data_IF_889974170505
#
_entry.id   IF_889974170505
#
_cell.length_a   1.000
_cell.length_b   1.000
_cell.length_c   1.000
_cell.angle_alpha   90.00
_cell.angle_beta   90.00
_cell.angle_gamma   90.00
#
_symmetry.space_group_name_H-M   'P 1'
#
loop_
_entity.id
_entity.type
_entity.pdbx_description
1 polymer ?
#
# COMPACT_ATOMS: atom_id res chain seq x y z
N UNK A 1 9.38 -7.69 14.86
CA UNK A 1 8.79 -9.12 14.90
C UNK A 1 9.26 -9.96 15.57
N UNK A 2 8.10 -10.80 16.09
CA UNK A 2 8.99 -11.38 17.37
C UNK A 2 9.75 -12.37 16.98
N UNK A 3 10.00 -12.96 16.09
CA UNK A 3 10.85 -13.94 15.57
C UNK A 3 12.42 -13.41 14.87
N UNK A 4 12.77 -12.26 14.87
CA UNK A 4 14.16 -11.16 14.49
C UNK A 4 14.05 -11.58 13.09
N UNK A 5 13.29 -11.83 12.48
CA UNK A 5 12.84 -12.09 10.66
C UNK A 5 12.75 -10.05 10.10
N UNK A 6 14.03 -9.91 9.72
CA UNK A 6 13.42 -8.49 8.92
C UNK A 6 12.60 -8.49 8.11
N UNK A 7 11.95 -7.86 7.68
CA UNK A 7 10.43 -7.68 6.93
C UNK A 7 11.35 -7.44 5.45
N UNK A 8 10.95 -8.18 4.56
CA UNK A 8 11.28 -8.27 2.82
C UNK A 8 10.31 -7.23 2.52
N UNK A 9 10.79 -5.44 2.49
CA UNK A 9 9.96 -4.82 1.25
C UNK A 9 11.05 -4.76 0.90
N UNK A 10 10.46 -4.60 -0.84
CA UNK A 10 11.17 -5.06 -1.69
C UNK A 10 10.47 -3.37 -2.86
N UNK A 11 10.97 -2.41 -3.28
CA UNK A 11 10.58 -1.23 -3.89
C UNK A 11 11.65 -1.23 -5.40
N UNK A 12 10.92 -1.01 -6.52
CA UNK A 12 12.16 -1.12 -7.59
C UNK A 12 13.12 0.49 -7.72
N UNK A 13 12.61 1.50 -7.44
CA UNK A 13 13.40 2.69 -7.66
C UNK A 13 14.34 2.61 -6.45
N UNK A 14 13.86 2.47 -5.08
CA UNK A 14 14.71 2.51 -4.23
C UNK A 14 15.74 1.15 -4.20
N UNK A 15 15.73 0.25 -4.83
CA UNK A 15 16.65 -0.67 -4.87
C UNK A 15 17.54 -0.44 -6.38
N UNK A 16 17.30 -0.04 -7.19
CA UNK A 16 17.95 0.55 -8.39
C UNK A 16 18.41 1.89 -7.94
N UNK A 17 18.36 2.87 -7.11
CA UNK A 17 19.21 3.89 -6.37
C UNK A 17 20.38 3.12 -5.18
N UNK A 18 20.06 2.18 -4.70
CA UNK A 18 21.14 1.56 -3.93
C UNK A 18 21.74 0.38 -4.77
N UNK A 19 21.71 0.19 -6.07
CA UNK A 19 22.41 -0.63 -6.87
C UNK A 19 23.15 0.24 -7.99
N UNK A 20 22.69 0.99 -8.26
CA UNK A 20 23.79 2.63 -8.69
C UNK A 20 24.33 3.05 -7.56
N UNK A 21 24.35 3.70 -6.86
CA UNK A 21 25.06 4.31 -5.53
C UNK A 21 26.06 2.95 -5.25
N UNK A 22 25.84 2.19 -4.94
CA UNK A 22 26.69 0.64 -4.88
C UNK A 22 27.74 0.66 -6.34
N UNK A 23 27.85 0.86 -7.63
CA UNK A 23 29.12 1.08 -8.40
C UNK A 23 27.70 -0.12 -9.56
N UNK A 24 26.54 -0.64 -9.33
CA UNK A 24 25.85 -1.21 -10.00
C UNK A 24 25.75 -0.56 -11.60
N UNK A 25 26.20 -1.38 -12.56
CA UNK A 25 25.80 -0.81 -13.47
C UNK A 25 23.84 -0.51 -13.96
N UNK A 26 23.30 0.53 -14.56
CA UNK A 26 22.21 0.64 -14.72
C UNK A 26 21.45 0.03 -16.10
N UNK A 27 21.09 -1.72 -15.76
CA UNK A 27 20.76 -2.53 -16.85
C UNK A 27 19.50 -1.75 -17.90
N UNK A 28 18.69 -0.48 -16.99
CA UNK A 28 17.27 -0.02 -17.82
C UNK A 28 17.51 1.18 -17.98
N UNK A 29 18.95 2.11 -18.02
CA UNK A 29 19.08 2.75 -18.59
C UNK A 29 19.25 3.04 -20.24
N UNK A 30 19.58 1.74 -20.63
CA UNK A 30 19.57 1.77 -22.05
C UNK A 30 18.18 0.98 -22.94
N UNK A 31 17.20 1.11 -22.34
CA UNK A 31 15.67 0.39 -22.68
C UNK A 31 14.95 2.06 -22.97
N UNK A 32 14.08 1.74 -23.29
CA UNK A 32 13.04 2.78 -23.45
C UNK A 32 12.54 3.59 -22.05
N UNK A 33 12.35 4.66 -22.18
CA UNK A 33 12.01 5.34 -20.74
C UNK A 33 10.82 4.67 -20.12
N UNK A 34 10.64 4.56 -19.15
CA UNK A 34 9.65 4.02 -17.99
C UNK A 34 9.11 4.85 -17.10
N UNK A 35 7.88 4.91 -17.72
CA UNK A 35 7.31 5.64 -16.14
C UNK A 35 7.15 4.51 -14.66
N UNK A 36 8.33 5.46 -13.82
CA UNK A 36 8.26 4.63 -12.62
C UNK A 36 7.20 4.42 -11.74
N UNK A 37 6.62 6.30 -12.09
CA UNK A 37 5.09 5.96 -11.66
C UNK A 37 4.00 5.15 -11.33
N UNK A 38 3.72 5.18 -13.06
CA UNK A 38 2.88 3.80 -13.73
C UNK A 38 2.86 2.93 -13.08
N UNK A 39 4.54 2.00 -12.94
CA UNK A 39 4.91 0.88 -12.67
C UNK A 39 4.80 0.45 -11.67
N UNK A 40 5.43 1.53 -10.20
CA UNK A 40 4.95 1.31 -9.15
C UNK A 40 3.60 1.08 -8.36
N UNK A 41 2.59 1.95 -8.95
CA UNK A 41 0.98 1.43 -8.99
C UNK A 41 0.40 0.52 -9.45
N UNK A 42 1.05 0.21 -10.68
CA UNK A 42 0.92 -1.34 -11.06
C UNK A 42 1.41 -2.34 -10.12
N UNK A 43 2.49 -2.45 -9.66
CA UNK A 43 2.81 -3.05 -8.53
C UNK A 43 2.14 -2.87 -7.24
N UNK A 44 1.63 -2.28 -7.16
CA UNK A 44 0.54 -1.90 -5.77
C UNK A 44 -0.69 -3.20 -6.30
N UNK A 45 -1.05 -2.46 -7.76
CA UNK A 45 -2.25 -3.38 -8.07
C UNK A 45 -2.18 -5.26 -7.92
N UNK A 46 -0.78 -5.45 -8.26
CA UNK A 46 -0.36 -6.98 -8.47
C UNK A 46 -0.41 -7.45 -7.17
N UNK A 47 0.21 -6.89 -6.22
CA UNK A 47 -0.08 -7.32 -5.12
C UNK A 47 -0.40 -6.98 -3.84
N UNK A 48 -1.41 -6.70 -4.22
CA UNK A 48 -3.03 -6.65 -4.29
C UNK A 48 -3.78 -8.11 -4.21
N UNK A 49 -3.52 -8.33 -5.61
CA UNK A 49 -4.35 -9.59 -5.99
C UNK A 49 -3.73 -10.53 -5.56
N UNK A 50 -2.32 -11.11 -5.20
CA UNK A 50 -1.48 -11.49 -4.76
C UNK A 50 -1.82 -11.81 -3.37
N UNK A 51 -2.14 -10.78 -2.56
CA UNK A 51 -2.75 -10.74 -1.32
C UNK A 51 -4.42 -11.56 -0.65
N UNK A 52 -5.11 -10.78 -2.17
CA UNK A 52 -6.54 -11.48 -2.03
C UNK A 52 -6.51 -13.11 -2.34
N UNK A 53 -5.80 -13.80 -2.86
CA UNK A 53 -5.13 -14.72 -3.46
C UNK A 53 -4.84 -15.59 -1.87
N UNK A 54 -4.04 -15.27 -1.10
CA UNK A 54 -3.47 -15.56 -0.23
C UNK A 54 -4.46 -15.68 1.19
N UNK A 55 -5.39 -14.69 1.01
CA UNK A 55 -6.33 -14.51 2.20
C UNK A 55 -7.84 -15.55 1.33
N UNK A 56 -7.63 -16.20 0.08
CA UNK A 56 -8.79 -17.06 0.12
C UNK A 56 -8.48 -18.36 0.22
N UNK A 57 -7.01 -18.80 0.01
CA UNK A 57 -6.86 -20.11 0.30
C UNK A 57 -6.44 -20.42 2.32
N UNK A 58 -6.42 -18.87 2.67
CA UNK A 58 -5.93 -19.42 3.98
C UNK A 58 -7.09 -18.96 4.86
N UNK A 59 -7.43 -17.96 4.16
CA UNK A 59 -8.59 -17.11 5.17
C UNK A 59 -10.37 -17.52 5.67
N UNK A 60 -10.12 -18.77 5.06
CA UNK A 60 -11.56 -18.98 4.67
C UNK A 60 -11.53 -20.29 5.30
N UNK A 61 -11.50 -20.42 6.27
CA UNK A 61 -11.00 -21.58 7.27
C UNK A 61 -11.12 -23.11 6.71
N UNK A 62 -10.27 -23.40 5.83
CA UNK A 62 -9.97 -24.48 4.91
C UNK A 62 -8.54 -25.14 5.61
N UNK A 63 -8.13 -24.47 6.14
CA UNK A 63 -7.05 -25.12 7.25
C UNK A 63 -7.22 -25.42 8.52
N UNK A 64 -8.29 -25.55 9.31
CA UNK A 64 -9.11 -26.25 10.37
C UNK A 64 -9.20 -25.32 11.22
N UNK A 65 -9.16 -25.80 12.10
CA UNK A 65 -10.06 -24.95 13.31
C UNK A 65 -9.47 -23.52 13.93
N UNK A 66 -8.05 -23.37 13.50
CA UNK A 66 -7.00 -21.94 13.67
C UNK A 66 -6.82 -21.62 12.70
N UNK A 67 -7.27 -20.28 12.34
CA UNK A 67 -6.15 -19.26 10.92
C UNK A 67 -5.39 -19.18 11.13
N UNK A 68 -4.61 -19.24 9.39
CA UNK A 68 -3.55 -18.95 8.99
C UNK A 68 -3.43 -17.82 9.65
N UNK A 69 -2.49 -17.29 10.69
CA UNK A 69 -2.38 -15.60 10.98
C UNK A 69 -1.82 -15.03 9.73
N UNK A 70 -0.49 -16.07 8.96
CA UNK A 70 0.00 -14.95 7.89
C UNK A 70 -0.63 -14.09 7.24
N UNK A 71 -2.09 -14.21 7.21
CA UNK A 71 -2.66 -13.63 6.35
C UNK A 71 -2.96 -12.14 6.69
N UNK A 72 -3.28 -12.00 8.39
CA UNK A 72 -3.39 -10.85 9.08
C UNK A 72 -2.65 -9.85 9.24
N UNK A 73 -2.83 -8.73 9.10
CA UNK A 73 -2.20 -7.65 9.88
C UNK A 73 -1.42 -8.02 10.98
N UNK A 74 0.10 -7.85 10.86
CA UNK A 74 0.56 -8.52 12.56
C UNK A 74 0.19 -7.25 13.43
N UNK A 75 0.14 -6.14 13.23
CA UNK A 75 0.03 -5.53 13.87
C UNK A 75 -1.20 -5.11 14.48
N UNK A 76 -2.49 -5.86 13.97
CA UNK A 76 -3.73 -6.21 14.65
C UNK A 76 -3.15 -6.80 15.98
N UNK A 77 -2.41 -7.72 15.90
CA UNK A 77 -2.24 -8.02 17.32
C UNK A 77 -0.87 -8.03 18.02
N UNK A 78 -0.21 -7.42 17.61
CA UNK A 78 1.22 -7.42 18.19
C UNK A 78 1.35 -5.44 18.31
N UNK A 79 1.15 -5.08 18.99
CA UNK A 79 0.82 -3.65 19.14
C UNK A 79 0.98 -3.12 21.02
N UNK A 80 1.48 -2.04 21.13
CA UNK A 80 2.00 -1.36 22.25
C UNK A 80 0.41 -1.56 22.95
N UNK A 81 0.40 -2.05 24.22
CA UNK A 81 -0.49 -2.23 25.21
C UNK A 81 -1.20 -0.52 25.73
N UNK A 82 -0.77 0.26 25.08
CA UNK A 82 -1.48 1.49 25.42
C UNK A 82 -3.03 1.44 24.81
N UNK A 83 -3.43 2.32 25.34
CA UNK A 83 -4.96 1.74 25.55
C UNK A 83 -5.42 2.78 24.20
N UNK A 84 -4.78 3.62 23.53
CA UNK A 84 -4.39 4.72 22.09
C UNK A 84 -4.50 3.91 20.70
N UNK A 85 -3.72 2.79 21.36
CA UNK A 85 -2.73 1.56 20.40
C UNK A 85 -4.45 0.64 19.35
N UNK A 86 -5.09 0.72 20.65
CA UNK A 86 -6.14 -0.53 20.26
C UNK A 86 -7.42 -0.06 19.54
N UNK A 87 -7.47 1.57 19.23
CA UNK A 87 -8.53 2.04 18.27
C UNK A 87 -8.80 1.94 17.13
N UNK A 88 -9.91 1.08 16.94
CA UNK A 88 -10.61 0.83 15.83
C UNK A 88 -10.27 2.37 14.67
N UNK A 89 -10.43 1.86 13.28
CA UNK A 89 -10.49 2.93 11.66
C UNK A 89 -11.61 3.07 11.73
N UNK A 90 -12.35 3.98 11.80
CA UNK A 90 -13.59 4.49 11.43
C UNK A 90 -13.43 4.46 9.69
N UNK A 91 -12.34 5.24 9.35
CA UNK A 91 -12.01 4.85 7.55
C UNK A 91 -11.99 3.36 6.81
N UNK A 92 -11.72 2.49 8.13
CA UNK A 92 -11.91 1.32 7.47
C UNK A 92 -12.94 0.13 7.89
N UNK A 93 -14.00 1.12 8.79
CA UNK A 93 -15.00 0.17 9.90
C UNK A 93 -14.88 -0.91 10.01
N UNK A 94 -13.47 -1.01 11.10
CA UNK A 94 -13.00 -1.73 12.15
C UNK A 94 -13.16 -1.28 13.75
N UNK A 95 -13.78 -2.11 14.38
CA UNK A 95 -13.24 -1.45 15.81
C UNK A 95 -12.22 -2.14 16.48
N UNK A 96 -12.52 -1.09 17.53
CA UNK A 96 -11.10 -1.54 18.48
C UNK A 96 -10.97 -3.17 18.88
N UNK A 97 -9.12 -3.62 18.87
CA UNK A 97 -9.41 -5.04 18.91
C UNK A 97 -9.71 -5.89 17.83
N UNK A 98 -10.35 -5.43 16.48
CA UNK A 98 -10.57 -5.95 15.54
C UNK A 98 -9.45 -6.29 14.73
N UNK A 99 -9.13 -8.34 13.92
CA UNK A 99 -8.64 -8.25 13.54
C UNK A 99 -8.80 -7.55 11.75
N UNK A 100 -7.38 -7.39 11.17
CA UNK A 100 -7.46 -6.77 10.00
C UNK A 100 -6.65 -7.67 9.34
N UNK A 101 -7.01 -7.82 7.60
CA UNK A 101 -6.06 -8.55 6.80
C UNK A 101 -5.47 -7.77 6.17
N UNK A 102 -4.01 -8.32 5.56
CA UNK A 102 -2.97 -7.47 5.53
C UNK A 102 -3.48 -6.95 4.40
N UNK A 103 -3.43 -5.54 4.16
CA UNK A 103 -4.26 -4.95 3.11
C UNK A 103 -3.36 -3.57 2.85
N UNK A 104 -1.92 -3.44 2.92
CA UNK A 104 -1.16 -2.27 3.08
C UNK A 104 -1.26 -1.41 1.51
N UNK A 105 -1.07 -2.51 0.65
CA UNK A 105 -1.29 -1.96 -0.84
C UNK A 105 -2.31 -1.54 -1.12
N UNK A 106 -3.83 -1.93 -0.75
CA UNK A 106 -5.10 -1.62 -1.23
C UNK A 106 -4.85 -0.22 -0.07
N UNK A 107 -4.40 -0.27 0.92
CA UNK A 107 -5.00 1.60 1.39
C UNK A 107 -4.20 2.49 1.28
N UNK A 108 -3.01 2.29 0.79
CA UNK A 108 -2.01 3.14 -0.27
C UNK A 108 -2.94 3.30 -1.59
N UNK A 109 -3.65 2.13 -2.25
CA UNK A 109 -4.25 2.48 -3.87
C UNK A 109 -4.96 3.38 -3.50
N UNK A 110 -6.22 3.34 -2.71
CA UNK A 110 -7.25 4.28 -2.09
C UNK A 110 -6.99 5.36 -2.47
N UNK A 111 -5.55 5.82 -1.56
CA UNK A 111 -5.30 7.20 -1.91
C UNK A 111 -4.80 7.57 -2.88
N UNK A 112 -4.04 6.74 -3.74
CA UNK A 112 -3.60 7.08 -5.50
C UNK A 112 -4.96 7.13 -6.23
N UNK A 113 -5.95 6.61 -6.19
CA UNK A 113 -6.91 6.58 -7.01
C UNK A 113 -7.89 7.86 -6.29
N UNK A 114 -8.18 8.11 -5.38
CA UNK A 114 -8.34 9.47 -4.87
C UNK A 114 -7.98 10.65 -5.21
N UNK A 115 -6.73 10.75 -4.92
CA UNK A 115 -5.72 11.55 -5.60
C UNK A 115 -5.70 12.23 -7.37
N UNK A 116 -6.08 10.67 -7.98
CA UNK A 116 -6.46 10.52 -9.44
C UNK A 116 -7.73 11.05 -9.79
N UNK A 117 -8.58 11.34 -9.19
CA UNK A 117 -10.02 11.66 -9.21
C UNK A 117 -10.42 10.14 -9.93
N UNK A 118 -9.90 8.94 -10.00
CA UNK A 118 -10.04 7.54 -10.74
C UNK A 118 -11.85 7.72 -10.74
N UNK A 119 -12.49 7.11 -11.51
CA UNK A 119 -13.93 6.93 -11.58
C UNK A 119 -14.12 5.44 -10.64
N UNK A 120 -13.41 4.82 -10.22
CA UNK A 120 -13.03 3.60 -9.55
C UNK A 120 -12.99 3.42 -8.35
N UNK A 121 -12.44 5.13 -7.82
CA UNK A 121 -12.07 4.75 -6.23
C UNK A 121 -13.23 4.93 -5.58
N UNK A 122 -14.50 5.81 -5.80
CA UNK A 122 -15.79 5.23 -4.54
C UNK A 122 -15.71 3.59 -4.72
N UNK A 123 -16.13 2.49 -5.80
CA UNK A 123 -15.92 1.36 -5.87
C UNK A 123 -14.44 0.45 -4.93
N UNK A 124 -13.38 0.79 -5.27
CA UNK A 124 -12.19 0.30 -4.44
C UNK A 124 -12.60 0.84 -2.94
N UNK A 125 -12.89 2.07 -2.49
CA UNK A 125 -13.47 2.26 -0.85
C UNK A 125 -13.82 1.38 -0.82
N UNK A 126 -15.08 0.79 -1.05
CA UNK A 126 -16.30 0.36 -0.78
C UNK A 126 -15.79 -1.03 -0.38
N UNK A 127 -15.23 -1.75 -1.68
CA UNK A 127 -14.64 -3.22 -1.49
C UNK A 127 -13.63 -3.18 -0.56
N UNK A 128 -12.54 -1.94 0.18
CA UNK A 128 -11.50 -2.63 0.79
C UNK A 128 -12.18 -2.23 2.17
N UNK A 129 -13.68 -1.79 2.54
CA UNK A 129 -14.05 -1.80 3.36
C UNK A 129 -15.11 -2.87 3.84
N UNK A 130 -15.16 -3.62 3.06
CA UNK A 130 -16.44 -4.63 2.80
C UNK A 130 -15.02 -5.94 3.40
N UNK A 131 -14.06 -6.09 2.46
CA UNK A 131 -12.97 -7.05 2.70
C UNK A 131 -12.60 -6.96 3.96
N UNK A 132 -12.45 -5.97 4.64
CA UNK A 132 -11.76 -5.54 6.01
C UNK A 132 -13.08 -5.98 7.01
N UNK A 133 -14.30 -6.23 6.84
CA UNK A 133 -15.48 -6.35 7.63
C UNK A 133 -15.48 -7.56 8.06
N UNK A 134 -15.56 -8.28 6.65
CA UNK A 134 -15.56 -9.83 6.05
C UNK A 134 -13.83 -10.45 7.22
N UNK A 135 -13.40 -10.34 7.62
CA UNK A 135 -12.24 -11.00 8.76
C UNK A 135 -12.60 -11.57 9.74
N UNK A 136 -14.42 -10.71 10.33
CA UNK A 136 -15.17 -11.28 10.80
C UNK A 136 -16.20 -12.06 11.00
N UNK A 137 -16.80 -12.42 9.35
CA UNK A 137 -17.89 -12.99 8.87
C UNK A 137 -17.65 -14.29 8.36
N UNK A 138 -18.27 -14.46 8.00
CA UNK A 138 -18.49 -15.83 7.56
C UNK A 138 -17.88 -16.59 5.98
N UNK A 139 -17.93 -17.45 5.64
CA UNK A 139 -17.17 -17.87 4.20
C UNK A 139 -18.01 -17.08 2.62
N UNK A 140 -18.86 -16.91 2.99
CA UNK A 140 -19.91 -16.46 1.73
C UNK A 140 -19.43 -15.12 1.92
N UNK A 141 -19.56 -14.22 3.11
CA UNK A 141 -19.30 -12.77 3.10
C UNK A 141 -18.07 -12.43 2.68
N UNK A 142 -16.93 -13.33 2.68
CA UNK A 142 -15.76 -13.00 2.19
C UNK A 142 -15.47 -13.60 1.01
N UNK A 143 -15.79 -14.82 0.71
CA UNK A 143 -15.81 -14.42 -1.10
C UNK A 143 -16.58 -13.42 -1.69
N UNK A 144 -17.59 -13.10 -1.63
CA UNK A 144 -18.57 -11.78 -1.50
C UNK A 144 -17.72 -10.83 -1.20
N UNK A 145 -16.71 -10.27 -1.08
CA UNK A 145 -16.52 -9.22 -0.33
C UNK A 145 -14.84 -9.27 -1.28
N UNK A 146 -13.99 -10.24 -1.75
CA UNK A 146 -12.70 -10.93 -2.50
C UNK A 146 -13.01 -10.44 -3.84
N UNK A 147 -14.64 -10.90 -4.01
CA UNK A 147 -15.14 -11.02 -6.22
C UNK A 147 -15.29 -8.96 -6.00
N UNK A 148 -15.43 -8.78 -5.05
CA UNK A 148 -16.28 -7.06 -5.29
C UNK A 148 -14.72 -6.52 -5.49
N UNK A 149 -13.42 -6.68 -4.60
CA UNK A 149 -12.43 -5.98 -4.51
C UNK A 149 -11.52 -6.34 -5.77
N UNK A 150 -11.39 -7.60 -6.09
CA UNK A 150 -11.32 -8.03 -7.27
C UNK A 150 -11.53 -7.30 -8.40
N UNK A 151 -12.78 -7.21 -8.96
CA UNK A 151 -13.77 -6.04 -9.61
C UNK A 151 -13.20 -4.66 -9.77
N UNK A 152 -13.03 -4.43 -8.72
CA UNK A 152 -12.47 -2.47 -7.94
C UNK A 152 -11.39 -2.88 -8.45
N UNK A 153 -10.32 -3.97 -8.52
CA UNK A 153 -8.77 -3.49 -9.41
C UNK A 153 -8.85 -3.17 -10.25
N UNK A 154 -9.21 -4.42 -10.97
CA UNK A 154 -9.51 -4.27 -12.40
C UNK A 154 -9.70 -3.32 -12.84
N UNK A 155 -10.79 -2.33 -12.46
CA UNK A 155 -11.71 -1.48 -13.10
C UNK A 155 -10.33 -0.57 -12.89
N UNK A 156 -9.38 -0.34 -11.66
CA UNK A 156 -8.46 0.19 -11.33
C UNK A 156 -7.17 0.36 -12.43
N UNK A 157 -7.12 -0.69 -12.47
CA UNK A 157 -6.06 -0.92 -13.34
C UNK A 157 -6.34 -0.35 -14.57
N UNK A 158 -7.50 -0.67 -15.57
CA UNK A 158 -8.51 -0.12 -16.41
C UNK A 158 -8.06 1.06 -16.74
N UNK A 159 -8.17 1.79 -16.08
CA UNK A 159 -7.99 3.58 -15.67
C UNK A 159 -6.73 4.08 -15.61
N UNK A 160 -6.09 3.10 -14.89
CA UNK A 160 -4.57 3.63 -14.99
C UNK A 160 -3.68 3.56 -15.70
N UNK A 161 -3.95 2.90 -17.44
CA UNK A 161 -3.84 2.77 -18.38
C UNK A 161 -3.92 4.29 -19.34
N UNK A 162 -4.32 5.52 -18.75
CA UNK A 162 -5.10 6.12 -19.09
C UNK A 162 -4.55 7.38 -18.44
N UNK A 163 -3.64 7.31 -17.29
CA UNK A 163 -3.14 8.35 -16.60
C UNK A 163 -1.96 8.65 -16.96
N UNK A 164 -1.96 9.94 -17.39
CA UNK A 164 -0.23 10.20 -18.28
C UNK A 164 0.89 10.70 -16.88
N UNK A 165 0.32 10.98 -16.13
CA UNK A 165 1.37 11.13 -14.93
C UNK A 165 2.02 12.61 -14.88
N UNK A 166 1.26 13.50 -15.44
CA UNK A 166 2.06 14.50 -15.20
C UNK A 166 2.81 15.17 -13.73
N UNK A 167 3.32 15.88 -13.63
CA UNK A 167 3.51 16.59 -12.57
C UNK A 167 2.94 17.21 -11.53
N UNK A 168 1.64 17.78 -12.05
CA UNK A 168 0.20 18.25 -11.53
C UNK A 168 -0.77 16.38 -10.92
N UNK A 169 -0.36 15.62 -11.22
CA UNK A 169 -1.00 14.46 -11.18
C UNK A 169 -0.20 13.70 -9.75
N UNK A 170 1.70 13.59 -10.30
CA UNK A 170 2.36 13.24 -9.32
C UNK A 170 2.43 13.56 -8.13
N UNK A 171 2.22 15.01 -7.61
CA UNK A 171 2.11 16.27 -6.84
C UNK A 171 1.05 15.39 -6.11
N UNK A 172 0.20 15.72 -6.33
CA UNK A 172 -1.41 15.31 -6.04
C UNK A 172 -1.48 14.17 -5.09
N UNK A 173 -0.60 13.02 -6.02
CA UNK A 173 -0.27 12.11 -4.74
C UNK A 173 0.42 11.96 -4.39
N UNK A 174 1.67 12.51 -4.37
CA UNK A 174 2.32 12.24 -3.17
C UNK A 174 2.44 13.17 -1.75
N UNK A 175 0.64 14.47 -1.87
CA UNK A 175 0.21 15.35 -1.51
C UNK A 175 -0.69 14.13 -0.61
N UNK A 176 -1.64 13.45 -1.49
CA UNK A 176 -2.52 12.39 -0.50
C UNK A 176 -1.78 11.23 0.28
N UNK A 177 -0.88 10.94 -0.13
CA UNK A 177 -0.46 9.95 0.60
C UNK A 177 0.29 10.96 2.19
N UNK A 178 0.82 11.52 2.08
CA UNK A 178 1.30 12.82 3.22
C UNK A 178 0.15 12.95 4.06
N UNK A 179 -0.96 13.68 3.22
CA UNK A 179 -1.62 14.24 3.97
C UNK A 179 -2.71 12.78 4.90
N UNK A 180 -2.59 11.59 4.14
CA UNK A 180 -3.31 10.47 4.45
C UNK A 180 -2.21 9.84 5.88
N UNK A 181 -0.71 10.06 6.21
CA UNK A 181 0.26 9.78 6.96
C UNK A 181 -0.25 10.52 8.07
N UNK A 182 -0.26 11.54 7.75
CA UNK A 182 -0.64 12.48 8.68
C UNK A 182 -1.91 12.49 9.91
N UNK A 183 -2.90 12.08 9.30
CA UNK A 183 -4.12 11.96 9.79
C UNK A 183 -4.14 9.96 10.42
N UNK A 184 -3.27 9.13 10.18
CA UNK A 184 -2.77 8.30 10.46
C UNK A 184 -3.84 7.18 10.20
N UNK A 185 -3.65 7.22 8.62
CA UNK A 185 -4.83 6.17 7.61
C UNK A 185 -3.80 5.19 7.29
N UNK A 186 -2.74 4.94 7.54
CA UNK A 186 -1.85 3.90 7.24
C UNK A 186 -1.32 3.30 8.64
N UNK A 187 -2.06 2.19 9.47
CA UNK A 187 -1.77 1.90 10.76
C UNK A 187 -1.17 1.07 11.21
N UNK A 188 0.20 0.70 10.47
CA UNK A 188 0.53 -0.60 10.52
C UNK A 188 1.61 0.20 9.59
N UNK A 189 3.07 -0.16 10.06
CA UNK A 189 4.09 0.09 9.53
C UNK A 189 4.28 -0.54 8.42
N UNK A 190 4.36 -1.91 7.15
CA UNK A 190 3.82 -2.02 5.96
C UNK A 190 3.11 -0.90 5.38
N UNK A 191 2.12 -0.37 5.82
CA UNK A 191 1.24 0.77 4.79
C UNK A 191 2.04 1.75 5.06
N UNK A 192 2.54 2.34 6.46
CA UNK A 192 3.37 3.40 6.16
C UNK A 192 4.64 3.59 5.61
N UNK A 193 5.26 2.26 5.43
CA UNK A 193 6.66 2.41 4.40
C UNK A 193 5.69 2.22 3.19
N UNK A 194 4.91 1.90 2.72
CA UNK A 194 4.04 1.72 0.80
C UNK A 194 3.71 2.59 0.72
N UNK A 195 3.81 3.96 1.20
CA UNK A 195 3.23 4.90 1.55
C UNK A 195 4.28 6.00 1.24
N UNK A 196 5.19 5.84 2.01
CA UNK A 196 6.61 6.53 1.97
C UNK A 196 7.50 6.05 0.63
N UNK A 197 7.70 5.04 0.37
CA UNK A 197 8.08 4.25 -1.36
C UNK A 197 7.38 5.25 -2.37
N UNK A 198 6.08 5.43 -1.93
CA UNK A 198 5.17 5.63 -2.85
C UNK A 198 5.13 7.54 -3.21
N UNK A 199 5.87 8.12 -2.06
CA UNK A 199 6.09 9.31 -2.56
C UNK A 199 7.53 9.45 -2.90
N UNK A 200 8.20 8.94 -2.52
CA UNK A 200 10.03 9.17 -3.58
C UNK A 200 9.24 8.84 -4.82
N UNK A 201 9.04 7.71 -5.08
CA UNK A 201 8.40 7.64 -6.47
C UNK A 201 8.03 8.67 -7.21
N UNK A 202 7.09 9.70 -6.39
CA UNK A 202 6.60 10.39 -7.20
C UNK A 202 7.51 12.34 -7.51
N UNK A 203 7.86 12.28 -5.61
CA UNK A 203 8.93 12.97 -6.15
C UNK A 203 10.37 12.63 -6.95
N UNK A 204 10.53 11.55 -6.85
CA UNK A 204 11.67 11.29 -8.60
C UNK A 204 11.61 11.52 -9.41
N UNK A 205 9.87 11.57 -9.84
CA UNK A 205 9.30 12.22 -11.49
C UNK A 205 9.14 13.60 -11.69
N UNK A 206 8.89 14.23 -10.41
CA UNK A 206 8.98 15.58 -10.07
C UNK A 206 10.22 16.40 -10.87
N UNK A 207 11.48 15.92 -10.81
CA UNK A 207 12.71 16.57 -11.54
C UNK A 207 12.68 17.79 -10.42
N UNK A 208 12.92 17.75 -9.67
CA UNK A 208 12.71 18.89 -8.41
C UNK A 208 14.48 19.22 -8.58
N UNK A 209 14.59 20.78 -8.21
CA UNK A 209 15.65 20.78 -7.95
C UNK A 209 16.94 20.24 -6.85
N UNK A 210 18.15 20.84 -7.41
CA UNK A 210 18.69 19.99 -5.60
C UNK A 210 19.00 19.97 -4.63
N UNK A 211 18.75 21.47 -4.50
CA UNK A 211 18.12 22.19 -3.03
C UNK A 211 17.01 21.17 -2.37
N UNK A 212 15.96 21.36 -2.72
CA UNK A 212 14.71 20.48 -2.86
C UNK A 212 14.60 18.84 -2.71
N UNK A 213 15.64 18.53 -3.74
CA UNK A 213 16.10 17.24 -3.57
C UNK A 213 16.96 16.73 -2.32
N UNK A 214 17.87 18.03 -1.63
CA UNK A 214 18.73 17.62 -0.20
C UNK A 214 17.71 18.01 1.21
N UNK A 215 16.58 18.84 0.95
CA UNK A 215 16.00 18.87 1.85
C UNK A 215 14.75 17.49 2.19
N UNK A 216 14.30 16.93 1.20
CA UNK A 216 13.67 15.64 1.35
C UNK A 216 14.67 14.34 1.98
N UNK A 217 15.72 14.45 1.18
CA UNK A 217 16.98 13.51 1.91
C UNK A 217 17.36 13.86 3.25
N UNK A 218 17.22 14.94 3.70
CA UNK A 218 17.10 15.43 4.94
C UNK A 218 15.88 14.83 6.22
N UNK A 219 15.16 14.99 6.04
CA UNK A 219 13.76 14.45 5.98
C UNK A 219 13.69 13.12 6.79
N UNK A 220 13.81 12.60 5.25
CA UNK A 220 14.25 10.75 5.21
C UNK A 220 15.54 10.49 6.67
N UNK A 221 16.19 11.05 6.57
CA UNK A 221 17.36 10.84 7.24
C UNK A 221 17.01 10.86 9.07
N UNK A 222 16.34 12.00 9.36
CA UNK A 222 15.56 11.84 10.60
C UNK A 222 14.69 11.31 11.02
N UNK A 223 14.32 10.40 9.96
CA UNK A 223 13.29 9.05 9.92
C UNK A 223 13.73 7.68 10.77
N UNK A 224 15.04 7.86 10.01
CA UNK A 224 15.87 6.68 10.48
C UNK A 224 16.47 6.41 12.11
N UNK A 225 17.02 8.23 12.63
CA UNK A 225 16.75 7.90 14.14
C UNK A 225 15.77 7.56 15.06
#
# INVERSE_FOLDING_TARGET
MAAGHPRLVFELDTYLELWRTSGGREHYRKKAPTNHSALWVKGLVDSSRRQLSLIEQHGAGRMGPIPDFGVFACHSCHRDLRLTAFGGSSALGTAPGDLRWQDAHLLVLRRVTAALQLGSRTELNRAVIALQKAAHGDASSLRAALTQTRAALSAVEQQMGSVSWSAAQMNAVAQALTDASRRGEFPDPAAAEQAAMGMVVMLAGLKLDQGKKAEINRLFDDLRD
#
